data_IF_169628981561
#
_entry.id   IF_169628981561
#
_cell.length_a   1.000
_cell.length_b   1.000
_cell.length_c   1.000
_cell.angle_alpha   90.00
_cell.angle_beta   90.00
_cell.angle_gamma   90.00
#
_symmetry.space_group_name_H-M   'P 1'
#
loop_
_entity.id
_entity.type
_entity.pdbx_description
1 polymer ?
#
# COMPACT_ATOMS: atom_id res chain seq x y z
N UNK A 1 22.32 -51.03 13.72
CA UNK A 1 23.17 -50.07 14.25
C UNK A 1 23.77 -49.96 15.20
N UNK A 2 25.07 -49.44 15.26
CA UNK A 2 26.32 -49.49 16.06
C UNK A 2 25.94 -48.31 17.09
N UNK A 3 26.04 -48.15 18.64
CA UNK A 3 25.60 -47.52 19.40
C UNK A 3 23.65 -47.20 20.15
N UNK A 4 23.42 -48.62 19.81
CA UNK A 4 21.82 -48.44 19.97
C UNK A 4 21.91 -48.02 21.22
N UNK A 5 22.89 -47.73 22.75
CA UNK A 5 22.25 -46.82 24.02
C UNK A 5 22.84 -45.96 23.63
N UNK A 6 24.01 -45.14 22.83
CA UNK A 6 23.96 -43.76 22.97
C UNK A 6 22.81 -42.98 22.11
N UNK A 7 22.11 -43.37 21.22
CA UNK A 7 21.28 -43.47 20.26
C UNK A 7 19.94 -43.03 21.37
N UNK A 8 19.33 -44.24 22.67
CA UNK A 8 18.57 -44.14 23.62
C UNK A 8 18.76 -43.45 24.61
N UNK A 9 20.40 -42.75 24.99
CA UNK A 9 20.97 -41.26 25.32
C UNK A 9 20.49 -40.10 24.78
N UNK A 10 20.69 -40.14 23.73
CA UNK A 10 20.36 -38.64 22.68
C UNK A 10 19.02 -38.61 22.98
N UNK A 11 18.12 -39.03 22.82
CA UNK A 11 16.80 -39.23 23.11
C UNK A 11 16.24 -38.83 24.71
N UNK A 12 17.02 -39.58 25.65
CA UNK A 12 16.55 -39.49 26.93
C UNK A 12 17.51 -37.73 27.33
N UNK A 13 17.82 -37.23 26.50
CA UNK A 13 18.51 -35.87 27.05
C UNK A 13 17.44 -34.33 27.03
N UNK A 14 16.94 -34.22 28.59
CA UNK A 14 16.47 -32.95 28.69
C UNK A 14 17.73 -31.85 29.37
N UNK A 15 17.48 -30.33 28.12
CA UNK A 15 17.65 -29.78 28.45
C UNK A 15 17.27 -28.90 29.95
N UNK A 16 17.67 -29.06 30.68
CA UNK A 16 17.39 -28.28 32.28
C UNK A 16 17.54 -26.95 32.17
N UNK A 17 16.31 -26.14 31.97
CA UNK A 17 16.54 -24.40 32.10
C UNK A 17 17.08 -23.75 32.62
N UNK A 18 17.84 -24.20 33.98
CA UNK A 18 18.80 -23.16 34.18
C UNK A 18 19.94 -23.72 34.77
N UNK A 19 20.29 -24.73 33.97
CA UNK A 19 21.50 -25.15 34.23
C UNK A 19 23.07 -24.27 33.45
N UNK A 20 22.67 -23.30 32.75
CA UNK A 20 23.17 -22.29 32.02
C UNK A 20 22.80 -21.10 32.00
N UNK A 21 22.16 -20.68 33.54
CA UNK A 21 21.45 -19.11 33.43
C UNK A 21 22.60 -18.25 33.25
N UNK A 22 23.53 -17.75 33.56
CA UNK A 22 24.39 -16.94 33.75
C UNK A 22 24.78 -16.78 32.07
N UNK A 23 24.89 -17.75 31.42
CA UNK A 23 25.37 -17.80 30.01
C UNK A 23 23.94 -17.08 29.34
N UNK A 24 22.82 -17.61 29.68
CA UNK A 24 21.68 -16.54 29.04
C UNK A 24 21.06 -15.58 29.25
N UNK A 25 22.01 -15.13 30.60
CA UNK A 25 21.42 -13.11 30.67
C UNK A 25 22.36 -12.06 29.86
N UNK A 26 23.26 -12.85 29.54
CA UNK A 26 24.39 -12.04 28.79
C UNK A 26 23.96 -12.07 27.11
N UNK A 27 23.17 -13.38 26.77
CA UNK A 27 22.75 -13.73 25.39
C UNK A 27 21.16 -13.41 25.07
N UNK A 28 20.73 -13.11 26.21
CA UNK A 28 19.26 -12.53 26.55
C UNK A 28 19.20 -10.62 25.43
N UNK A 29 20.45 -9.90 25.60
CA UNK A 29 20.17 -8.56 25.48
C UNK A 29 20.98 -8.87 23.97
N UNK A 30 21.36 -9.78 23.23
CA UNK A 30 21.42 -9.86 21.76
C UNK A 30 20.49 -10.74 20.95
N UNK A 31 19.63 -11.51 21.89
CA UNK A 31 18.29 -11.49 21.21
C UNK A 31 17.23 -10.57 21.16
N UNK A 32 17.17 -9.64 22.07
CA UNK A 32 16.39 -8.84 21.79
C UNK A 32 16.52 -7.98 20.90
N UNK A 33 17.94 -7.57 20.44
CA UNK A 33 18.36 -6.57 19.32
C UNK A 33 18.03 -7.60 18.29
N UNK A 34 18.03 -8.74 17.74
CA UNK A 34 17.82 -9.88 16.75
C UNK A 34 16.20 -9.49 16.85
N UNK A 35 15.38 -9.92 17.55
CA UNK A 35 13.83 -9.64 17.61
C UNK A 35 13.86 -8.63 16.71
N UNK A 36 13.87 -7.50 17.10
CA UNK A 36 14.26 -5.97 16.41
C UNK A 36 13.93 -5.97 15.36
N UNK A 37 15.38 -6.51 14.78
CA UNK A 37 15.78 -6.31 13.58
C UNK A 37 14.79 -7.28 12.43
N UNK A 38 14.53 -8.99 12.98
CA UNK A 38 13.45 -9.40 12.38
C UNK A 38 11.77 -8.78 12.69
N UNK A 39 12.01 -7.83 13.18
CA UNK A 39 10.12 -7.21 12.93
C UNK A 39 10.54 -5.98 11.74
N UNK A 40 11.61 -5.33 12.07
CA UNK A 40 12.00 -4.26 11.08
C UNK A 40 11.41 -4.91 9.66
N UNK A 41 12.64 -6.02 9.39
CA UNK A 41 12.40 -6.72 8.04
C UNK A 41 11.32 -7.27 7.62
N UNK A 42 10.11 -7.82 8.85
CA UNK A 42 9.21 -8.57 8.00
C UNK A 42 8.09 -7.02 7.75
N UNK A 43 8.73 -5.81 8.39
CA UNK A 43 7.54 -4.72 8.00
C UNK A 43 7.73 -4.18 6.58
N UNK A 44 9.46 -4.32 6.09
CA UNK A 44 9.88 -3.83 4.96
C UNK A 44 8.93 -3.84 4.19
N UNK A 45 8.85 -5.37 3.85
CA UNK A 45 8.49 -6.16 2.69
C UNK A 45 6.98 -5.25 2.90
N UNK A 46 5.98 -5.44 3.48
CA UNK A 46 4.58 -4.40 3.95
C UNK A 46 4.84 -2.88 3.18
N UNK A 47 5.50 -2.54 3.70
CA UNK A 47 5.84 -1.17 2.85
C UNK A 47 6.03 -1.02 1.90
N UNK A 48 6.74 -1.60 1.47
CA UNK A 48 6.74 -2.40 -0.72
C UNK A 48 5.41 -2.13 -0.73
N UNK A 49 4.50 -2.75 -0.16
CA UNK A 49 3.62 -3.44 -0.88
C UNK A 49 2.66 -2.06 -1.05
N UNK A 50 3.01 -1.70 0.58
CA UNK A 50 1.70 -0.34 0.81
C UNK A 50 2.20 0.63 -0.19
N UNK A 51 3.34 0.81 -0.77
CA UNK A 51 2.85 2.20 -1.29
C UNK A 51 3.14 1.81 -2.65
N UNK A 52 3.35 0.55 -3.13
CA UNK A 52 2.59 -0.12 -5.15
C UNK A 52 1.46 -0.05 -4.53
N UNK A 53 0.20 0.12 -3.99
CA UNK A 53 -1.01 0.08 -4.02
C UNK A 53 -1.54 1.69 -4.78
N UNK A 54 -1.84 1.33 -5.67
CA UNK A 54 -3.01 2.67 -6.16
C UNK A 54 -4.38 3.02 -5.55
N UNK A 55 -5.16 2.36 -5.24
CA UNK A 55 -6.39 2.49 -4.45
C UNK A 55 -6.19 1.06 -3.06
N UNK A 56 -6.31 1.88 -1.82
CA UNK A 56 -6.00 1.87 -0.84
C UNK A 56 -7.47 1.73 0.06
N UNK A 57 -8.29 0.54 0.52
CA UNK A 57 -9.20 0.61 1.37
C UNK A 57 -8.74 0.12 2.62
N UNK A 58 -8.92 1.04 3.63
CA UNK A 58 -8.76 1.09 4.99
C UNK A 58 -9.87 0.49 5.83
N UNK A 59 -9.89 -0.75 6.21
CA UNK A 59 -10.71 -1.34 7.44
C UNK A 59 -10.11 -1.25 8.66
N UNK A 60 -11.33 -0.88 9.45
CA UNK A 60 -10.79 -0.98 11.12
C UNK A 60 -11.68 -1.61 11.80
N UNK A 61 -10.66 -2.94 12.36
CA UNK A 61 -11.13 -3.35 13.62
C UNK A 61 -12.09 -3.07 14.65
N UNK A 62 -13.31 -3.41 14.74
CA UNK A 62 -14.02 -3.40 15.93
C UNK A 62 -14.46 -4.31 17.12
N UNK A 63 -13.73 -5.70 16.93
CA UNK A 63 -13.42 -6.55 17.65
C UNK A 63 -13.31 -6.02 19.21
N UNK A 64 -13.91 -6.14 20.15
CA UNK A 64 -13.89 -6.13 21.32
C UNK A 64 -12.59 -6.99 22.60
N UNK A 65 -13.37 -8.38 21.94
CA UNK A 65 -12.63 -9.52 22.11
C UNK A 65 -13.29 -10.99 21.40
N UNK A 66 -12.77 -11.93 21.09
CA UNK A 66 -13.09 -13.16 19.96
C UNK A 66 -13.81 -14.02 20.88
N UNK A 67 -14.59 -13.51 21.83
CA UNK A 67 -15.89 -14.46 22.42
C UNK A 67 -16.78 -14.46 21.91
N UNK A 68 -17.32 -13.39 21.44
CA UNK A 68 -18.84 -13.68 20.33
C UNK A 68 -18.81 -14.28 19.58
N UNK A 69 -17.49 -14.02 19.21
CA UNK A 69 -17.63 -15.02 17.46
C UNK A 69 -17.26 -16.35 17.93
N UNK A 70 -16.70 -16.83 19.00
CA UNK A 70 -16.62 -18.22 19.10
C UNK A 70 -17.81 -18.79 19.45
N UNK A 71 -18.84 -18.09 20.57
CA UNK A 71 -20.00 -18.56 20.37
C UNK A 71 -20.83 -19.22 19.57
N UNK A 72 -20.80 -17.96 18.78
CA UNK A 72 -21.42 -18.11 17.13
C UNK A 72 -20.80 -19.47 16.40
N UNK A 73 -20.39 -20.03 16.64
CA UNK A 73 -19.25 -20.93 15.62
C UNK A 73 -18.80 -20.17 14.15
N UNK A 74 -19.09 -18.61 14.47
CA UNK A 74 -17.96 -18.02 12.91
C UNK A 74 -16.87 -18.15 13.24
N UNK A 75 -16.24 -18.75 12.21
CA UNK A 75 -15.07 -19.05 12.06
C UNK A 75 -14.21 -17.89 11.79
N UNK A 76 -12.75 -17.89 12.92
CA UNK A 76 -11.71 -16.86 13.51
C UNK A 76 -11.40 -16.10 11.87
N UNK A 77 -11.55 -14.74 12.25
CA UNK A 77 -11.85 -13.39 10.93
C UNK A 77 -11.16 -14.54 10.05
N UNK A 78 -11.14 -14.51 8.99
CA UNK A 78 -10.71 -14.75 7.74
C UNK A 78 -9.65 -14.00 7.08
N UNK A 79 -8.58 -13.72 7.62
CA UNK A 79 -7.63 -12.82 7.09
C UNK A 79 -6.78 -13.85 5.95
N UNK A 80 -6.78 -14.71 6.06
CA UNK A 80 -5.97 -15.26 4.85
C UNK A 80 -6.99 -14.88 3.31
N UNK A 81 -8.33 -14.35 3.50
CA UNK A 81 -8.87 -14.34 2.04
C UNK A 81 -8.48 -13.37 1.25
N UNK A 82 -8.18 -13.62 -0.22
CA UNK A 82 -7.17 -12.99 -1.39
C UNK A 82 -7.06 -11.39 -1.05
N UNK A 83 -7.61 -11.16 -0.27
CA UNK A 83 -7.81 -9.43 -0.81
C UNK A 83 -7.51 -8.35 0.61
N UNK A 84 -6.59 -8.86 1.07
CA UNK A 84 -6.12 -8.50 2.73
C UNK A 84 -4.43 -7.98 1.86
N UNK A 85 -3.84 -7.15 1.89
CA UNK A 85 -2.46 -7.00 1.60
C UNK A 85 -1.71 -6.35 2.90
N UNK A 86 -2.34 -6.34 3.86
CA UNK A 86 -1.59 -5.90 4.48
C UNK A 86 -2.65 -5.83 6.21
N UNK A 87 -2.24 -6.88 6.89
CA UNK A 87 -2.89 -6.84 8.30
C UNK A 87 -2.01 -5.78 9.01
N UNK A 88 -2.22 -4.49 10.41
CA UNK A 88 -1.45 -4.11 10.85
C UNK A 88 -0.28 -3.51 10.52
N UNK A 89 -0.83 -2.29 9.42
CA UNK A 89 0.45 -1.71 9.17
C UNK A 89 0.32 -0.35 9.52
N UNK A 90 -0.64 0.19 9.88
CA UNK A 90 -0.82 1.65 10.48
C UNK A 90 -1.32 1.22 12.40
N UNK A 91 -0.75 1.74 13.39
CA UNK A 91 -1.51 1.43 14.58
C UNK A 91 -2.34 0.30 15.04
N UNK A 92 -1.62 -1.17 15.12
CA UNK A 92 -2.15 -2.19 15.21
C UNK A 92 -3.95 -2.96 14.94
N UNK A 93 -4.72 -1.95 14.16
CA UNK A 93 -5.73 -2.57 14.32
C UNK A 93 -6.34 -1.91 12.66
N UNK A 94 -5.62 -0.91 11.72
CA UNK A 94 -5.53 -1.22 10.39
C UNK A 94 -5.99 -2.21 9.39
N UNK A 95 -6.37 -2.28 8.64
CA UNK A 95 -6.25 -3.21 7.90
C UNK A 95 -6.42 -2.64 6.57
N UNK A 96 -5.25 -3.44 5.22
CA UNK A 96 -5.46 -2.31 3.97
C UNK A 96 -5.62 -3.27 3.05
N UNK A 97 -6.42 -3.07 2.45
CA UNK A 97 -6.84 -4.27 0.91
C UNK A 97 -7.17 -3.27 0.27
N UNK A 98 -6.89 -4.20 -1.28
CA UNK A 98 -7.08 -3.43 -2.25
C UNK A 98 -8.45 -3.81 -3.25
N UNK A 99 -9.24 -4.34 -2.09
CA UNK A 99 -10.96 -4.43 -2.78
C UNK A 99 -11.81 -3.70 -1.73
N UNK A 100 -12.83 -3.37 -2.13
CA UNK A 100 -13.97 -2.50 -1.39
C UNK A 100 -14.87 -3.59 -0.75
N UNK A 101 -15.10 -4.81 -1.27
CA UNK A 101 -16.13 -5.87 -0.77
C UNK A 101 -14.95 -7.09 0.17
N UNK A 102 -14.70 -6.78 1.46
CA UNK A 102 -14.36 -7.32 2.20
C UNK A 102 -15.87 -7.63 3.31
N UNK A 103 -16.17 -8.89 3.19
CA UNK A 103 -17.24 -9.53 4.34
C UNK A 103 -16.91 -10.03 5.66
N UNK A 104 -15.58 -9.23 6.04
CA UNK A 104 -15.71 -9.91 7.32
C UNK A 104 -16.20 -9.45 8.48
N UNK A 105 -16.92 -10.46 10.15
CA UNK A 105 -17.66 -10.34 10.72
C UNK A 105 -16.55 -8.86 11.52
N UNK A 106 -17.14 -8.25 12.04
CA UNK A 106 -16.58 -6.80 12.97
C UNK A 106 -15.58 -5.79 12.15
N UNK A 107 -15.80 -6.12 10.66
CA UNK A 107 -14.52 -5.11 10.18
C UNK A 107 -15.38 -4.04 9.40
N UNK A 108 -15.11 -3.21 9.72
CA UNK A 108 -15.70 -1.61 8.82
C UNK A 108 -14.62 -0.82 8.18
N UNK A 109 -15.15 -0.81 6.37
CA UNK A 109 -14.34 0.38 5.94
C UNK A 109 -14.64 1.82 6.52
N UNK A 110 -13.74 2.15 6.76
CA UNK A 110 -12.96 3.86 7.07
C UNK A 110 -13.09 4.61 6.11
N UNK A 111 -12.13 4.41 5.45
CA UNK A 111 -11.96 5.25 3.54
C UNK A 111 -10.73 4.60 3.18
N UNK A 112 -11.24 5.25 1.69
CA UNK A 112 -10.48 5.09 0.51
C UNK A 112 -9.70 5.86 0.21
N UNK A 113 -7.87 5.45 -0.11
CA UNK A 113 -7.17 6.56 -0.59
C UNK A 113 -6.69 6.00 -2.59
N UNK A 114 -6.36 6.92 -2.76
CA UNK A 114 -5.49 6.95 -3.90
C UNK A 114 -4.18 7.23 -4.22
N UNK A 115 -3.30 6.83 -5.17
CA UNK A 115 -2.18 7.17 -5.25
C UNK A 115 -1.37 7.58 -3.92
N UNK A 116 -1.13 6.76 -3.24
CA UNK A 116 0.08 6.16 -1.74
C UNK A 116 -0.49 8.02 -0.89
N UNK A 117 -1.88 7.78 -0.79
CA UNK A 117 -2.45 8.75 -0.11
C UNK A 117 -2.51 10.32 -0.24
N UNK A 118 -2.52 10.37 -1.46
CA UNK A 118 -2.43 12.07 -2.19
C UNK A 118 -4.08 12.65 -2.23
N UNK A 119 -4.83 11.70 -2.71
CA UNK A 119 -6.16 11.66 -3.08
C UNK A 119 -7.27 10.85 -2.71
N UNK A 120 -8.42 11.45 -2.32
CA UNK A 120 -9.40 11.03 -1.44
C UNK A 120 -10.52 10.36 -2.42
N UNK A 121 -10.66 11.58 -3.47
CA UNK A 121 -11.42 10.88 -4.63
C UNK A 121 -10.89 10.79 -6.10
N UNK A 122 -11.37 10.58 -7.02
CA UNK A 122 -10.95 10.48 -8.46
C UNK A 122 -11.84 10.76 -9.05
N UNK A 123 -12.42 11.44 -10.09
CA UNK A 123 -13.61 11.54 -11.05
C UNK A 123 -13.08 10.74 -12.39
N UNK A 124 -14.15 10.01 -12.45
CA UNK A 124 -14.00 9.53 -13.69
C UNK A 124 -14.34 10.10 -14.89
N UNK A 125 -13.32 11.08 -15.72
CA UNK A 125 -13.68 11.55 -16.44
C UNK A 125 -13.65 10.81 -17.79
N UNK A 126 -14.76 10.95 -18.60
CA UNK A 126 -14.40 9.79 -19.91
C UNK A 126 -14.07 10.43 -21.47
N UNK A 127 -13.97 12.14 -21.02
CA UNK A 127 -13.76 13.05 -22.09
C UNK A 127 -12.07 13.15 -21.63
N UNK A 128 -11.39 13.31 -23.32
CA UNK A 128 -9.66 13.46 -23.40
C UNK A 128 -9.93 15.26 -23.93
N UNK A 129 -10.67 15.77 -24.16
CA UNK A 129 -10.85 16.70 -24.60
C UNK A 129 -9.72 17.74 -23.99
N UNK A 130 -9.66 17.73 -22.49
CA UNK A 130 -9.36 18.49 -21.64
C UNK A 130 -7.49 18.80 -21.92
N UNK A 131 -6.54 17.47 -22.60
CA UNK A 131 -5.49 17.49 -23.11
C UNK A 131 -5.06 18.25 -24.30
N UNK A 132 -6.10 18.11 -25.12
CA UNK A 132 -5.88 18.82 -26.47
C UNK A 132 -6.48 20.01 -26.35
N UNK A 133 -7.27 20.52 -25.65
CA UNK A 133 -7.87 22.15 -25.47
C UNK A 133 -7.34 23.16 -25.87
N UNK A 134 -5.86 23.47 -24.71
CA UNK A 134 -5.07 24.35 -24.70
C UNK A 134 -4.00 23.93 -26.34
N UNK A 135 -3.96 23.26 -26.84
CA UNK A 135 -3.08 22.83 -28.12
C UNK A 135 -3.77 23.24 -29.08
N UNK A 136 -5.13 22.63 -28.94
CA UNK A 136 -6.02 23.22 -30.14
C UNK A 136 -6.05 24.92 -30.17
N UNK A 137 -6.76 25.19 -29.28
CA UNK A 137 -6.51 26.72 -28.84
C UNK A 137 -5.31 27.99 -29.52
N UNK A 138 -4.33 27.22 -29.11
CA UNK A 138 -2.99 27.95 -29.46
C UNK A 138 -2.41 27.94 -30.67
N UNK A 139 -3.39 26.83 -31.37
CA UNK A 139 -3.22 26.23 -33.10
C UNK A 139 -3.64 27.44 -33.95
N UNK A 140 -5.01 27.62 -33.56
CA UNK A 140 -5.91 28.17 -33.97
C UNK A 140 -5.93 29.99 -33.80
N UNK A 141 -5.39 30.26 -32.60
CA UNK A 141 -4.75 31.58 -32.31
C UNK A 141 -3.91 32.23 -32.85
N UNK A 142 -2.87 31.16 -32.83
CA UNK A 142 -1.45 31.52 -34.00
C UNK A 142 -1.65 31.87 -35.15
N UNK A 143 -2.66 30.62 -36.03
CA UNK A 143 -3.34 30.92 -37.24
C UNK A 143 -3.71 32.11 -37.76
N UNK A 144 -4.71 32.68 -36.52
CA UNK A 144 -5.45 33.78 -37.19
C UNK A 144 -4.83 35.15 -37.09
N UNK A 145 -3.44 35.21 -36.23
CA UNK A 145 -2.65 35.96 -36.22
C UNK A 145 -1.95 35.97 -37.51
N UNK A 146 -1.33 35.40 -37.83
CA UNK A 146 -0.54 35.28 -39.19
C UNK A 146 -1.82 35.45 -40.31
N UNK A 147 -2.83 35.13 -40.32
CA UNK A 147 -4.01 35.94 -41.45
C UNK A 147 -3.76 37.35 -41.15
N UNK A 148 -3.97 38.25 -39.95
CA UNK A 148 -4.17 39.42 -40.32
C UNK A 148 -2.71 39.98 -40.12
N UNK A 149 -1.99 39.37 -40.30
CA UNK A 149 -0.47 40.31 -40.68
C UNK A 149 -0.17 39.98 -41.88
N UNK A 150 -0.34 38.83 -42.54
CA UNK A 150 -0.70 38.57 -44.28
C UNK A 150 -1.43 39.86 -44.98
N UNK A 151 -2.89 40.03 -44.38
CA UNK A 151 -3.47 41.06 -44.85
C UNK A 151 -3.00 42.90 -44.56
N UNK A 152 -2.66 42.47 -44.33
CA UNK A 152 -1.69 43.98 -43.27
C UNK A 152 -0.26 44.15 -44.56
N UNK A 153 0.64 43.20 -44.47
CA UNK A 153 1.54 43.29 -45.37
C UNK A 153 1.33 43.67 -47.05
N UNK A 154 -0.03 42.88 -47.30
CA UNK A 154 -0.41 43.28 -48.60
C UNK A 154 -1.36 44.26 -48.74
N UNK A 155 -1.69 45.58 -47.93
CA UNK A 155 -2.24 46.36 -47.54
C UNK A 155 -1.20 47.63 -47.88
N UNK A 156 0.06 47.33 -46.98
CA UNK A 156 0.96 48.25 -47.00
C UNK A 156 1.94 47.98 -48.41
N UNK A 157 1.64 46.85 -49.21
CA UNK A 157 2.09 46.82 -50.43
C UNK A 157 1.44 47.86 -51.44
N UNK A 158 0.18 47.41 -51.59
CA UNK A 158 -0.81 48.67 -52.55
C UNK A 158 -0.34 50.40 -52.14
N UNK A 159 -0.58 50.21 -50.93
CA UNK A 159 0.10 51.56 -50.60
C UNK A 159 1.43 52.35 -50.74
N UNK A 160 2.32 51.05 -51.09
CA UNK A 160 3.64 51.97 -51.59
C UNK A 160 3.72 51.84 -53.06
N UNK A 161 2.70 51.27 -53.46
CA UNK A 161 2.54 50.91 -55.33
C UNK A 161 1.58 52.13 -55.61
N UNK A 162 0.78 53.40 -54.88
CA UNK A 162 0.14 54.24 -55.39
C UNK A 162 1.55 55.78 -54.91
N UNK A 163 2.22 55.66 -53.82
CA UNK A 163 3.15 56.66 -53.70
C UNK A 163 4.27 56.49 -54.62
#
# INVERSE_FOLDING_TARGET
>A
MNYKKEVKYILKKRNYKFKKFKKLMLFSRYITNFLKNTVIFKKLNLKIKNNLLIIKYIYINSITHGLDLKYDNLVVQNLYQKNIYSSNFFKNKHIIAKNDDININKLYKFLILVENNNYINFEINNNTNDYFLNNLNLFFSIIWEYQILIKQIYLLKLILKCF
#
